data_IF_896616963655
#
_entry.id   IF_896616963655
#
_cell.length_a   1.000
_cell.length_b   1.000
_cell.length_c   1.000
_cell.angle_alpha   90.00
_cell.angle_beta   90.00
_cell.angle_gamma   90.00
#
_symmetry.space_group_name_H-M   'P 1'
#
loop_
_entity.id
_entity.type
_entity.pdbx_description
1 polymer ?
#
# COMPACT_ATOMS: atom_id res chain seq x y z
N UNK A 1 -34.38 50.91 52.29
CA UNK A 1 -33.42 49.99 51.18
C UNK A 1 -32.89 51.42 51.42
N UNK A 2 -31.33 51.55 51.14
CA UNK A 2 -30.60 52.78 51.41
C UNK A 2 -30.45 52.69 49.96
N UNK A 3 -29.76 54.52 49.43
CA UNK A 3 -29.05 54.38 47.94
C UNK A 3 -27.85 53.81 47.62
N UNK A 4 -27.08 53.73 48.89
CA UNK A 4 -25.86 52.53 49.28
C UNK A 4 -26.14 51.04 48.61
N UNK A 5 -27.27 50.72 49.14
CA UNK A 5 -27.31 49.00 49.21
C UNK A 5 -27.69 48.69 47.50
N UNK A 6 -28.41 49.72 46.99
CA UNK A 6 -28.72 49.97 45.52
C UNK A 6 -27.48 50.04 44.82
N UNK A 7 -26.63 50.97 45.06
CA UNK A 7 -25.65 51.06 44.10
C UNK A 7 -24.57 49.57 44.10
N UNK A 8 -24.24 49.59 45.23
CA UNK A 8 -23.41 48.47 45.86
C UNK A 8 -24.01 46.58 44.90
N UNK A 9 -25.76 46.67 45.51
CA UNK A 9 -26.03 45.62 44.50
C UNK A 9 -25.46 45.81 42.83
N UNK A 10 -25.95 46.72 42.06
CA UNK A 10 -25.31 47.06 40.61
C UNK A 10 -23.74 46.94 40.25
N UNK A 11 -22.75 47.22 41.59
CA UNK A 11 -21.75 46.82 41.39
C UNK A 11 -21.53 45.22 41.36
N UNK A 12 -22.22 44.78 42.10
CA UNK A 12 -21.97 43.16 42.24
C UNK A 12 -22.63 42.46 40.83
N UNK A 13 -23.76 42.99 40.68
CA UNK A 13 -24.43 42.60 39.02
C UNK A 13 -23.58 43.30 37.88
N UNK A 14 -22.58 44.19 38.17
CA UNK A 14 -21.70 44.95 36.70
C UNK A 14 -20.48 43.45 37.04
N UNK A 15 -20.19 42.99 38.00
CA UNK A 15 -19.18 41.77 38.02
C UNK A 15 -19.97 40.43 37.73
N UNK A 16 -20.97 40.33 37.38
CA UNK A 16 -21.47 38.95 36.75
C UNK A 16 -20.79 38.44 35.44
N UNK A 17 -19.71 38.86 34.96
CA UNK A 17 -19.17 38.48 34.26
C UNK A 17 -18.26 36.66 34.18
N UNK A 18 -18.56 36.56 35.44
CA UNK A 18 -17.50 35.29 36.04
C UNK A 18 -18.04 35.24 37.34
N UNK A 19 -18.65 33.77 37.52
CA UNK A 19 -19.68 33.70 38.75
C UNK A 19 -18.77 33.79 40.28
N UNK A 20 -17.25 34.09 40.04
CA UNK A 20 -16.92 33.93 41.36
C UNK A 20 -17.18 35.52 41.88
N UNK A 21 -17.17 36.22 41.01
CA UNK A 21 -17.62 37.89 41.56
C UNK A 21 -18.78 37.89 42.28
N UNK A 22 -19.53 37.40 42.08
CA UNK A 22 -21.00 37.67 42.61
C UNK A 22 -20.99 36.66 44.04
N UNK A 23 -20.29 35.39 44.47
CA UNK A 23 -20.50 35.00 45.34
C UNK A 23 -19.50 35.76 46.42
N UNK A 24 -18.65 36.47 45.48
CA UNK A 24 -17.67 37.28 46.95
C UNK A 24 -18.44 38.67 47.41
N UNK A 25 -19.25 39.31 46.14
CA UNK A 25 -19.91 39.96 46.78
C UNK A 25 -21.11 40.23 47.51
N UNK A 26 -21.64 38.65 46.83
CA UNK A 26 -23.10 38.09 48.21
C UNK A 26 -22.40 38.21 49.98
N UNK A 27 -21.20 38.07 49.48
CA UNK A 27 -20.35 37.35 51.05
C UNK A 27 -20.25 38.55 51.92
N UNK A 28 -19.32 39.50 50.89
CA UNK A 28 -19.58 41.35 51.28
C UNK A 28 -20.74 41.89 51.74
N UNK A 29 -21.80 41.74 50.67
CA UNK A 29 -23.31 42.41 51.07
C UNK A 29 -23.37 41.43 52.47
N UNK A 30 -23.70 40.28 52.38
CA UNK A 30 -24.55 39.51 53.75
C UNK A 30 -23.38 39.33 54.93
N UNK A 31 -21.83 40.25 55.08
CA UNK A 31 -21.19 40.79 56.11
C UNK A 31 -21.58 41.90 56.30
N UNK A 32 -21.64 43.02 55.26
CA UNK A 32 -21.56 44.57 55.79
C UNK A 32 -23.49 44.58 56.26
N UNK A 33 -24.36 44.10 55.96
CA UNK A 33 -25.73 43.92 56.33
C UNK A 33 -25.48 43.38 57.80
N UNK A 34 -24.52 42.24 58.03
CA UNK A 34 -24.78 41.40 59.63
C UNK A 34 -23.94 42.38 60.07
N UNK A 35 -23.19 43.49 60.02
CA UNK A 35 -22.25 44.24 60.56
C UNK A 35 -22.71 45.17 61.12
N UNK A 36 -23.73 46.07 59.96
CA UNK A 36 -24.52 46.84 60.26
C UNK A 36 -26.17 47.06 61.42
N UNK A 37 -26.29 45.40 61.51
CA UNK A 37 -27.78 45.19 62.15
C UNK A 37 -26.80 45.15 63.51
N UNK A 38 -26.07 44.19 63.97
CA UNK A 38 -25.33 44.63 64.82
C UNK A 38 -24.64 45.49 65.70
N UNK A 39 -23.75 46.66 64.98
CA UNK A 39 -23.58 47.73 65.43
C UNK A 39 -24.14 48.18 66.05
N UNK A 40 -25.28 47.88 65.78
CA UNK A 40 -27.23 48.59 66.29
C UNK A 40 -27.11 48.22 67.84
N UNK A 41 -26.86 46.59 67.93
CA UNK A 41 -27.42 45.77 69.08
C UNK A 41 -25.83 46.06 70.43
N UNK A 42 -26.46 45.83 71.34
CA UNK A 42 -26.00 45.92 72.54
C UNK A 42 -25.13 44.60 73.14
N UNK A 43 -24.48 44.32 71.55
CA UNK A 43 -23.31 42.73 71.74
C UNK A 43 -21.99 43.23 72.44
N UNK A 44 -21.12 42.72 73.69
CA UNK A 44 -20.02 42.86 73.98
C UNK A 44 -18.76 43.33 72.84
N UNK A 45 -18.08 44.01 73.17
CA UNK A 45 -17.12 44.01 71.97
C UNK A 45 -16.31 43.07 71.75
N UNK A 46 -16.50 41.94 72.13
CA UNK A 46 -15.75 40.86 72.30
C UNK A 46 -16.19 39.80 72.15
N UNK A 47 -17.68 39.69 71.92
CA UNK A 47 -18.46 38.65 71.15
C UNK A 47 -18.06 39.64 69.72
N UNK A 48 -18.07 40.48 69.12
CA UNK A 48 -18.04 41.06 67.92
C UNK A 48 -16.61 40.57 67.46
N UNK A 49 -15.56 40.71 68.02
CA UNK A 49 -14.23 40.30 67.17
C UNK A 49 -14.16 38.48 67.57
N UNK A 50 -15.14 38.23 68.10
CA UNK A 50 -15.14 36.58 67.67
C UNK A 50 -15.45 36.25 66.96
N UNK A 51 -16.74 37.26 66.23
CA UNK A 51 -17.76 36.77 64.96
C UNK A 51 -16.40 37.18 63.98
N UNK A 52 -15.72 37.87 64.14
CA UNK A 52 -15.58 38.61 62.98
C UNK A 52 -14.21 37.43 62.50
N UNK A 53 -13.73 37.19 63.56
CA UNK A 53 -12.63 35.91 63.52
C UNK A 53 -13.01 34.74 62.12
N UNK A 54 -14.36 34.19 62.95
CA UNK A 54 -15.14 33.32 62.07
C UNK A 54 -15.28 33.59 60.50
N UNK A 55 -15.77 34.89 60.64
CA UNK A 55 -16.36 35.06 59.56
C UNK A 55 -14.92 35.54 58.38
N UNK A 56 -13.70 36.13 58.93
CA UNK A 56 -12.44 36.06 58.15
C UNK A 56 -12.24 34.34 57.91
N UNK A 57 -11.99 33.15 58.86
CA UNK A 57 -11.69 32.12 58.49
C UNK A 57 -12.96 31.56 57.50
N UNK A 58 -13.77 32.25 57.36
CA UNK A 58 -14.85 31.21 56.78
C UNK A 58 -14.71 31.43 55.00
N UNK A 59 -14.24 32.99 55.09
CA UNK A 59 -14.22 33.73 53.84
C UNK A 59 -12.78 33.15 53.32
N UNK A 60 -11.78 33.47 53.85
CA UNK A 60 -10.40 32.69 53.83
C UNK A 60 -10.37 31.00 53.13
N UNK A 61 -11.12 29.99 54.18
CA UNK A 61 -11.33 28.81 53.22
C UNK A 61 -12.47 29.01 52.28
N UNK A 62 -13.23 29.69 51.44
CA UNK A 62 -13.98 30.02 50.05
C UNK A 62 -13.33 30.19 49.31
N UNK A 63 -12.35 31.30 49.83
CA UNK A 63 -11.21 31.62 48.95
C UNK A 63 -10.12 30.22 48.60
N UNK A 64 -9.94 29.80 49.45
CA UNK A 64 -9.02 28.43 49.09
C UNK A 64 -9.19 27.43 48.39
N UNK A 65 -10.80 26.91 48.78
CA UNK A 65 -11.46 26.09 47.79
C UNK A 65 -12.04 26.55 46.15
N UNK A 66 -12.27 28.26 46.35
CA UNK A 66 -12.94 28.14 44.91
C UNK A 66 -11.33 28.35 43.72
N UNK A 67 -10.40 28.86 44.74
CA UNK A 67 -8.75 28.66 43.73
C UNK A 67 -8.17 27.07 44.04
N UNK A 68 -8.77 26.35 44.52
CA UNK A 68 -8.69 24.76 44.21
C UNK A 68 -9.49 24.32 42.94
N UNK A 69 -10.74 25.25 43.05
CA UNK A 69 -11.68 24.38 41.94
C UNK A 69 -10.85 24.75 40.48
N UNK A 70 -10.88 26.23 40.29
CA UNK A 70 -10.29 27.31 39.32
C UNK A 70 -8.93 26.55 38.75
N UNK A 71 -7.84 25.83 39.56
CA UNK A 71 -6.79 25.29 38.95
C UNK A 71 -7.35 23.67 38.68
N UNK A 72 -8.05 22.89 39.12
CA UNK A 72 -8.60 22.17 38.63
C UNK A 72 -9.62 22.22 37.36
N UNK A 73 -10.04 23.38 37.11
CA UNK A 73 -11.53 23.55 36.09
C UNK A 73 -10.04 23.69 34.82
N UNK A 74 -9.17 24.58 34.80
CA UNK A 74 -7.77 24.45 33.98
C UNK A 74 -7.39 23.72 33.50
N UNK A 75 -6.93 22.21 34.64
CA UNK A 75 -6.25 21.20 34.15
C UNK A 75 -7.25 20.49 33.14
N UNK A 76 -8.36 20.13 34.07
CA UNK A 76 -9.63 19.53 33.01
C UNK A 76 -9.32 20.35 31.52
N UNK A 77 -9.34 21.34 31.51
CA UNK A 77 -9.05 22.32 30.19
C UNK A 77 -7.81 21.58 29.45
N UNK A 78 -7.00 21.85 30.17
CA UNK A 78 -5.48 21.17 29.62
C UNK A 78 -5.82 19.68 28.92
N UNK A 79 -6.09 18.75 29.45
CA UNK A 79 -6.47 17.46 29.51
C UNK A 79 -7.53 16.98 28.32
N UNK A 80 -8.79 17.93 28.53
CA UNK A 80 -9.41 17.90 27.20
C UNK A 80 -8.70 18.93 25.73
N UNK A 81 -8.18 19.38 26.09
CA UNK A 81 -7.30 19.21 24.68
C UNK A 81 -6.01 18.47 24.07
N UNK A 82 -5.75 17.92 25.30
CA UNK A 82 -4.85 16.61 24.78
C UNK A 82 -5.25 15.63 24.14
N UNK A 83 -6.46 15.12 24.75
CA UNK A 83 -7.56 14.54 24.64
C UNK A 83 -8.15 14.68 22.97
N UNK A 84 -8.31 15.26 22.49
CA UNK A 84 -8.43 15.74 21.20
C UNK A 84 -7.67 15.72 20.41
N UNK A 85 -6.12 16.71 20.72
CA UNK A 85 -5.29 15.84 19.99
C UNK A 85 -4.73 15.00 19.87
N UNK A 86 -5.15 13.60 20.47
CA UNK A 86 -4.66 12.05 20.87
C UNK A 86 -5.84 11.77 20.09
N UNK A 87 -7.05 11.81 19.73
CA UNK A 87 -7.97 11.69 19.14
C UNK A 87 -8.27 11.73 17.47
N UNK A 88 -7.11 13.09 16.90
CA UNK A 88 -6.99 13.63 15.97
C UNK A 88 -5.53 13.15 15.46
N UNK A 89 -4.82 12.19 16.19
CA UNK A 89 -3.93 11.39 16.02
C UNK A 89 -4.03 9.97 15.72
N UNK A 90 -5.07 9.70 16.64
CA UNK A 90 -5.87 8.31 16.40
C UNK A 90 -6.39 7.99 15.16
N UNK A 91 -7.19 9.17 14.61
CA UNK A 91 -7.91 9.21 13.55
C UNK A 91 -6.82 9.16 12.47
N UNK A 92 -6.00 10.14 12.08
CA UNK A 92 -5.00 10.32 10.96
C UNK A 92 -4.55 9.00 10.88
N UNK A 93 -3.87 8.19 12.23
CA UNK A 93 -3.32 6.94 12.21
C UNK A 93 -3.93 5.85 11.58
N UNK A 94 -5.49 5.72 11.98
CA UNK A 94 -6.63 5.22 11.09
C UNK A 94 -6.50 5.52 9.93
N UNK A 95 -6.84 6.22 9.16
CA UNK A 95 -6.41 6.53 7.59
C UNK A 95 -5.56 6.17 6.90
N UNK A 96 -4.34 6.10 7.80
CA UNK A 96 -3.04 5.66 7.08
C UNK A 96 -2.94 4.09 6.97
N UNK A 97 -3.36 3.57 7.96
CA UNK A 97 -3.52 1.97 7.88
C UNK A 97 -5.03 1.91 7.12
N UNK A 98 -5.62 2.27 6.38
CA UNK A 98 -6.69 1.81 5.89
C UNK A 98 -5.91 2.10 4.45
N UNK A 99 -5.41 3.08 4.02
CA UNK A 99 -4.79 3.34 3.24
C UNK A 99 -3.42 2.05 2.71
N UNK A 100 -2.78 2.00 3.93
CA UNK A 100 -1.70 1.38 3.96
C UNK A 100 -2.45 -0.38 3.20
N UNK A 101 -3.48 -0.73 4.07
CA UNK A 101 -4.14 -1.88 3.46
C UNK A 101 -4.79 -2.09 2.02
N UNK A 102 -5.64 -1.12 1.71
CA UNK A 102 -5.71 -0.82 0.23
C UNK A 102 -4.66 -0.75 -0.86
N UNK A 103 -3.25 -0.40 -0.30
CA UNK A 103 -1.90 -0.22 -1.34
C UNK A 103 -1.55 -1.93 -1.35
N UNK A 104 -1.36 -2.45 -0.11
CA UNK A 104 -1.07 -3.96 -0.09
C UNK A 104 -1.58 -5.08 -0.82
N UNK A 105 -3.14 -4.62 -0.93
CA UNK A 105 -4.01 -5.59 -1.70
C UNK A 105 -3.96 -5.40 -3.16
N UNK A 106 -3.93 -4.02 -3.56
CA UNK A 106 -3.20 -3.50 -5.04
C UNK A 106 -1.71 -4.19 -5.59
N UNK A 107 -1.05 -4.41 -4.42
CA UNK A 107 0.49 -4.84 -4.45
C UNK A 107 0.44 -6.53 -4.55
N UNK A 108 -0.79 -7.02 -3.97
CA UNK A 108 -0.83 -8.36 -4.04
C UNK A 108 -1.79 -8.73 -5.03
N UNK A 109 -2.30 -7.75 -6.19
CA UNK A 109 -2.89 -7.97 -6.95
C UNK A 109 -2.19 -7.80 -8.53
N UNK A 110 -1.49 -6.97 -7.87
CA UNK A 110 -0.15 -6.82 -9.28
C UNK A 110 0.76 -7.77 -9.38
N UNK A 111 1.15 -8.24 -7.78
CA UNK A 111 2.04 -9.52 -7.71
C UNK A 111 1.21 -11.05 -8.13
N UNK A 112 0.27 -11.20 -8.24
CA UNK A 112 -0.01 -12.16 -8.76
C UNK A 112 -0.45 -12.51 -10.42
N UNK A 113 -0.79 -11.05 -11.03
CA UNK A 113 -0.88 -10.71 -12.10
C UNK A 113 0.61 -11.06 -12.89
N UNK A 114 1.38 -10.90 -12.00
CA UNK A 114 2.62 -10.67 -13.17
C UNK A 114 3.72 -12.32 -12.52
N UNK A 115 3.26 -13.23 -11.74
CA UNK A 115 3.36 -14.33 -11.84
C UNK A 115 2.39 -15.06 -12.81
N UNK A 116 1.30 -14.91 -13.03
CA UNK A 116 0.44 -15.39 -13.98
C UNK A 116 1.29 -15.04 -15.57
N UNK A 117 2.08 -14.39 -15.55
CA UNK A 117 2.75 -13.79 -16.75
C UNK A 117 4.25 -14.53 -16.63
N UNK A 118 4.87 -14.46 -15.69
CA UNK A 118 5.84 -15.44 -15.77
C UNK A 118 5.63 -16.57 -16.16
N UNK A 119 4.71 -17.20 -15.67
CA UNK A 119 4.17 -19.04 -16.32
C UNK A 119 3.79 -19.15 -17.30
N UNK A 120 3.35 -17.93 -17.95
CA UNK A 120 3.13 -17.92 -19.52
C UNK A 120 4.50 -17.76 -20.48
N UNK A 121 5.21 -17.21 -19.73
CA UNK A 121 6.33 -16.83 -20.58
C UNK A 121 7.38 -18.09 -20.46
N UNK A 122 7.12 -18.79 -19.11
CA UNK A 122 7.94 -19.89 -19.04
C UNK A 122 7.38 -21.10 -20.07
N UNK A 123 6.10 -21.33 -20.37
CA UNK A 123 5.37 -22.19 -20.82
C UNK A 123 5.56 -21.96 -22.31
N UNK A 124 5.56 -20.63 -22.91
CA UNK A 124 6.18 -20.15 -24.40
C UNK A 124 7.73 -20.38 -24.47
N UNK A 125 8.71 -20.58 -22.87
CA UNK A 125 9.91 -20.56 -23.36
C UNK A 125 10.02 -22.19 -23.88
N UNK A 126 9.55 -22.95 -23.13
CA UNK A 126 9.76 -24.49 -23.19
C UNK A 126 9.10 -25.02 -24.95
N UNK A 127 7.76 -24.41 -24.90
CA UNK A 127 7.82 -24.81 -26.46
C UNK A 127 8.43 -23.74 -27.57
N UNK A 128 9.15 -23.41 -27.56
CA UNK A 128 9.93 -22.51 -28.09
C UNK A 128 11.35 -23.78 -28.35
N UNK A 129 12.00 -24.19 -26.97
CA UNK A 129 13.15 -24.97 -26.78
C UNK A 129 12.82 -26.53 -27.40
N UNK A 130 11.51 -26.42 -27.00
CA UNK A 130 10.77 -28.12 -28.09
C UNK A 130 10.90 -27.82 -29.54
N UNK A 131 10.57 -26.97 -30.25
CA UNK A 131 10.66 -26.60 -31.71
C UNK A 131 11.72 -25.79 -32.16
N UNK A 132 12.91 -25.60 -31.25
CA UNK A 132 14.39 -25.46 -31.93
C UNK A 132 15.07 -27.10 -31.40
N UNK A 133 14.50 -27.85 -30.92
CA UNK A 133 15.43 -29.36 -30.59
C UNK A 133 14.57 -30.04 -31.52
N UNK A 134 13.30 -29.91 -32.28
CA UNK A 134 12.82 -30.51 -33.56
C UNK A 134 13.68 -30.36 -34.97
N UNK A 135 13.53 -28.17 -35.08
CA UNK A 135 14.19 -28.25 -36.00
C UNK A 135 15.56 -28.61 -36.23
N UNK A 136 16.83 -28.36 -34.69
CA UNK A 136 17.72 -29.33 -35.04
C UNK A 136 18.07 -30.37 -35.35
N UNK A 137 16.97 -31.21 -34.80
CA UNK A 137 17.29 -32.95 -35.47
C UNK A 137 16.65 -33.25 -36.58
N UNK A 138 15.85 -32.17 -37.33
CA UNK A 138 15.77 -32.45 -38.57
C UNK A 138 16.93 -31.52 -39.21
N UNK A 139 17.67 -30.87 -39.44
CA UNK A 139 18.86 -30.40 -39.75
C UNK A 139 19.99 -31.16 -39.96
N UNK A 140 19.69 -32.01 -38.69
CA UNK A 140 21.10 -33.37 -38.91
C UNK A 140 20.62 -34.34 -39.55
N UNK A 141 19.28 -34.58 -39.59
CA UNK A 141 18.74 -35.25 -40.58
C UNK A 141 19.03 -35.13 -42.17
N UNK A 142 18.87 -34.16 -42.57
CA UNK A 142 19.00 -33.82 -43.76
C UNK A 142 20.14 -33.26 -44.09
N UNK A 143 21.39 -33.22 -43.19
CA UNK A 143 22.79 -33.57 -43.34
C UNK A 143 23.03 -34.67 -43.68
N UNK A 144 22.24 -36.01 -42.94
CA UNK A 144 22.62 -36.76 -43.15
C UNK A 144 22.15 -37.68 -44.94
N UNK A 145 21.08 -37.11 -45.30
CA UNK A 145 20.47 -37.78 -47.01
C UNK A 145 21.59 -36.40 -47.71
N UNK A 146 21.96 -35.58 -47.65
CA UNK A 146 22.66 -35.04 -48.24
C UNK A 146 24.02 -35.37 -48.81
N UNK A 147 24.51 -35.87 -47.66
CA UNK A 147 25.97 -36.88 -47.42
C UNK A 147 25.65 -38.03 -48.65
N UNK A 148 24.38 -38.64 -48.31
CA UNK A 148 23.67 -39.79 -49.23
C UNK A 148 24.25 -39.64 -50.66
N UNK A 149 23.35 -37.98 -51.06
CA UNK A 149 23.47 -37.92 -51.97
C UNK A 149 24.90 -37.45 -52.62
N UNK A 150 25.74 -36.61 -52.06
CA UNK A 150 27.02 -36.96 -52.42
C UNK A 150 27.88 -38.17 -52.56
N UNK A 151 27.96 -38.64 -51.59
CA UNK A 151 28.36 -40.36 -51.83
C UNK A 151 27.70 -41.19 -52.92
N UNK A 152 26.75 -40.64 -53.68
CA UNK A 152 26.05 -41.97 -54.81
C UNK A 152 26.99 -40.67 -56.30
N UNK A 153 26.45 -39.32 -56.06
CA UNK A 153 26.97 -38.62 -56.97
C UNK A 153 28.85 -38.66 -57.41
N UNK A 154 29.30 -38.96 -56.46
CA UNK A 154 30.44 -39.55 -56.34
C UNK A 154 30.85 -40.87 -56.97
N UNK A 155 30.39 -41.85 -56.70
CA UNK A 155 30.44 -42.90 -56.63
C UNK A 155 29.63 -43.36 -58.92
N UNK A 156 28.61 -42.30 -59.39
CA UNK A 156 28.35 -42.64 -60.43
C UNK A 156 29.70 -41.50 -61.33
N UNK A 157 29.93 -40.45 -60.99
CA UNK A 157 31.69 -40.22 -61.48
C UNK A 157 32.41 -40.79 -61.73
N UNK A 158 32.93 -41.69 -60.68
CA UNK A 158 33.58 -42.79 -60.68
C UNK A 158 33.22 -43.53 -62.05
N UNK A 159 32.48 -44.22 -61.86
CA UNK A 159 31.64 -45.55 -62.85
C UNK A 159 31.65 -44.72 -64.22
N UNK A 160 31.33 -43.31 -64.65
CA UNK A 160 31.89 -42.65 -65.77
C UNK A 160 32.91 -42.67 -66.27
N UNK A 161 33.93 -42.03 -65.24
CA UNK A 161 35.55 -42.01 -65.45
C UNK A 161 35.90 -43.53 -65.91
N UNK A 162 35.76 -44.89 -65.31
CA UNK A 162 35.53 -46.00 -65.90
C UNK A 162 34.99 -46.76 -67.49
N UNK A 163 34.02 -46.23 -67.22
CA UNK A 163 33.64 -46.60 -68.56
C UNK A 163 33.83 -45.51 -69.30
N UNK A 164 34.23 -44.68 -69.43
CA UNK A 164 34.99 -43.61 -70.13
C UNK A 164 36.42 -43.97 -71.14
N UNK A 165 37.02 -45.33 -70.18
CA UNK A 165 38.39 -45.77 -70.94
C UNK A 165 38.12 -46.73 -71.87
N UNK A 166 36.68 -46.93 -72.70
CA UNK A 166 36.96 -48.04 -74.10
C UNK A 166 35.78 -47.14 -75.33
N UNK A 167 36.43 -46.49 -75.85
CA UNK A 167 35.57 -45.91 -76.80
C UNK A 167 34.90 -46.91 -77.56
N UNK A 168 33.36 -47.48 -77.66
CA UNK A 168 32.62 -48.19 -78.75
C UNK A 168 32.10 -47.04 -79.71
N UNK A 169 32.75 -46.70 -81.06
CA UNK A 169 32.53 -46.94 -82.43
C UNK A 169 31.22 -46.76 -82.63
N UNK A 170 30.26 -45.72 -82.13
CA UNK A 170 28.95 -46.14 -83.02
C UNK A 170 27.72 -47.02 -82.49
N UNK A 171 27.27 -46.50 -81.69
CA UNK A 171 25.65 -46.93 -81.51
C UNK A 171 24.75 -45.95 -80.44
N UNK A 172 23.61 -45.24 -81.04
CA UNK A 172 22.59 -44.29 -80.70
C UNK A 172 22.38 -44.42 -78.81
N UNK A 173 21.94 -43.62 -78.27
CA UNK A 173 21.91 -42.91 -77.29
C UNK A 173 21.16 -43.95 -76.40
N UNK A 174 21.24 -44.95 -75.78
CA UNK A 174 20.26 -46.02 -74.81
C UNK A 174 20.84 -45.62 -73.67
N UNK A 175 19.56 -44.55 -72.98
CA UNK A 175 19.65 -44.54 -71.38
C UNK A 175 20.02 -45.75 -71.01
N UNK A 176 21.69 -45.66 -70.49
CA UNK A 176 22.39 -46.82 -69.89
C UNK A 176 21.70 -47.20 -68.39
N UNK A 177 21.40 -48.52 -67.97
CA UNK A 177 20.89 -49.02 -66.99
C UNK A 177 21.10 -48.69 -65.87
N UNK A 178 22.41 -47.89 -65.65
CA UNK A 178 22.96 -47.20 -64.35
C UNK A 178 22.41 -46.26 -64.39
N UNK A 179 21.83 -44.70 -65.26
CA UNK A 179 21.42 -43.71 -65.04
C UNK A 179 20.06 -43.89 -64.84
N UNK A 180 19.19 -45.15 -65.03
CA UNK A 180 17.93 -45.43 -64.54
C UNK A 180 18.17 -45.68 -63.34
N UNK A 181 18.82 -46.35 -62.59
CA UNK A 181 19.05 -47.08 -61.28
C UNK A 181 19.28 -45.60 -60.79
N UNK A 182 20.39 -44.90 -61.35
CA UNK A 182 20.63 -43.12 -60.33
C UNK A 182 19.66 -42.21 -60.00
N UNK A 183 18.55 -42.16 -61.15
CA UNK A 183 17.38 -41.62 -61.07
C UNK A 183 16.29 -42.00 -60.49
N UNK A 184 16.26 -43.43 -60.39
CA UNK A 184 15.60 -44.16 -59.50
C UNK A 184 15.84 -44.13 -58.16
N UNK A 185 17.13 -44.01 -57.78
CA UNK A 185 17.38 -43.73 -55.96
C UNK A 185 17.20 -42.20 -55.79
N UNK A 186 17.66 -41.24 -56.72
CA UNK A 186 17.61 -39.89 -56.53
C UNK A 186 16.01 -39.38 -56.30
N UNK A 187 15.32 -40.16 -57.17
CA UNK A 187 13.94 -39.99 -56.63
C UNK A 187 13.67 -41.00 -55.55
N UNK A 188 13.94 -41.88 -55.05
CA UNK A 188 12.98 -42.68 -54.14
C UNK A 188 14.05 -41.47 -52.76
N UNK A 189 15.34 -41.20 -52.41
CA UNK A 189 15.91 -40.33 -51.71
C UNK A 189 14.72 -39.11 -51.41
N UNK A 190 14.37 -37.90 -52.62
CA UNK A 190 13.51 -37.14 -52.72
C UNK A 190 12.05 -37.32 -52.46
N UNK A 191 11.39 -38.33 -53.04
CA UNK A 191 10.47 -38.71 -52.05
C UNK A 191 10.33 -38.77 -50.20
N UNK A 192 11.11 -39.54 -50.17
CA UNK A 192 11.76 -39.91 -48.30
C UNK A 192 11.55 -38.49 -48.14
N UNK A 193 12.54 -37.38 -48.43
CA UNK A 193 12.43 -35.80 -47.88
C UNK A 193 11.03 -35.17 -48.36
N UNK A 194 10.32 -35.29 -48.97
CA UNK A 194 8.80 -34.77 -48.56
C UNK A 194 8.09 -35.21 -47.56
N UNK A 195 8.27 -36.26 -46.75
CA UNK A 195 7.08 -36.95 -46.17
C UNK A 195 7.18 -36.74 -44.72
N UNK A 196 8.34 -35.86 -43.72
CA UNK A 196 8.17 -34.92 -42.79
C UNK A 196 6.80 -34.21 -42.60
N UNK A 197 6.20 -34.52 -42.12
CA UNK A 197 5.02 -33.53 -41.73
C UNK A 197 5.68 -31.99 -41.22
N UNK A 198 4.93 -30.72 -42.14
CA UNK A 198 5.13 -29.74 -41.40
C UNK A 198 3.74 -29.75 -40.56
N UNK A 199 4.30 -29.79 -38.94
CA UNK A 199 2.55 -29.65 -38.49
C UNK A 199 2.23 -28.35 -38.54
N UNK A 200 1.27 -28.18 -39.28
CA UNK A 200 0.59 -27.19 -39.28
C UNK A 200 0.40 -26.56 -37.88
N UNK A 201 0.96 -25.64 -37.16
CA UNK A 201 0.36 -24.76 -35.90
C UNK A 201 -1.17 -23.83 -36.34
#
# INVERSE_FOLDING_TARGET
>A
MTADDANERRRCLILHAGGDGLLQCMAGQTFRRGWNHRANSTESGLLRIRHLRIFKTAADIATQSVGGLRMKMEEISALRKRLEEVEAQFLQQKVWRENADVNNHELLEENSKLQAKILETEKLAAEAADDFRYVMRHNKFLEGELRKLETLWHTLKRGRNETGSEKPSGSTESESDGDIRFLSEVRAIAVSGIRTPYRSG
#
